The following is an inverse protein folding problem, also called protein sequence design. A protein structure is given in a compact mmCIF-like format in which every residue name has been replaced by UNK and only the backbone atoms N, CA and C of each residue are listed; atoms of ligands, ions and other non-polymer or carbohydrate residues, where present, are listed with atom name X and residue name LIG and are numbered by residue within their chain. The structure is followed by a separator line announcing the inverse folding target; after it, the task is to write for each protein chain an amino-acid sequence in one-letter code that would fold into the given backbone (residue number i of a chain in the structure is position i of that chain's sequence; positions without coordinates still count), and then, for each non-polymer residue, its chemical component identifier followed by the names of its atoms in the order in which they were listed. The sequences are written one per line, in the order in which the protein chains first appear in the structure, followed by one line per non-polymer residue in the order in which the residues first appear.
data_IF_230265637245
#
_entry.id   IF_230265637245
#
_cell.length_a   1.000
_cell.length_b   1.000
_cell.length_c   1.000
_cell.angle_alpha   90.00
_cell.angle_beta   90.00
_cell.angle_gamma   90.00
#
_symmetry.space_group_name_H-M   'P 1'
#
loop_
_entity.id
_entity.type
_entity.pdbx_description
1 polymer ?
#
# COMPACT_ATOMS: atom_id res chain seq x y z
N UNK A 1 -7.52 8.10 5.70
CA UNK A 1 -7.91 7.57 6.72
C UNK A 1 -8.82 6.14 6.60
N UNK A 2 -7.83 4.85 6.32
CA UNK A 2 -8.88 3.66 6.43
C UNK A 2 -8.76 3.47 7.92
N UNK A 3 -9.65 2.31 8.54
CA UNK A 3 -9.99 1.77 9.94
C UNK A 3 -10.31 0.37 9.46
N UNK A 4 -9.54 -0.44 10.59
CA UNK A 4 -9.76 -1.86 10.61
C UNK A 4 -9.88 -1.88 11.60
N UNK A 5 -10.77 -3.10 11.92
CA UNK A 5 -11.62 -4.01 13.35
C UNK A 5 -10.42 -4.65 13.43
N UNK A 6 -9.56 -4.69 14.75
CA UNK A 6 -8.81 -5.91 15.31
C UNK A 6 -9.37 -7.17 15.94
N UNK A 7 -8.66 -8.44 15.68
CA UNK A 7 -9.40 -9.46 16.45
C UNK A 7 -9.69 -8.98 17.88
N UNK A 8 -9.32 -8.07 18.65
CA UNK A 8 -9.55 -8.09 20.29
C UNK A 8 -11.06 -7.29 20.15
N UNK A 9 -11.64 -6.42 18.93
CA UNK A 9 -12.67 -5.67 18.84
C UNK A 9 -12.23 -4.10 18.66
N UNK A 10 -11.07 -3.99 18.93
CA UNK A 10 -10.68 -2.62 19.20
C UNK A 10 -10.61 -2.12 17.55
N UNK A 11 -10.45 -0.59 17.14
CA UNK A 11 -10.32 -0.04 15.82
C UNK A 11 -8.95 0.19 15.72
N UNK A 12 -7.96 -0.45 14.35
CA UNK A 12 -6.87 0.50 14.08
C UNK A 12 -7.26 1.51 12.76
N UNK A 13 -6.88 2.94 13.17
CA UNK A 13 -6.61 3.54 12.24
C UNK A 13 -5.39 3.38 11.63
N UNK A 14 -5.74 3.80 10.00
CA UNK A 14 -4.35 3.48 9.11
C UNK A 14 -4.11 5.10 8.60
N UNK A 15 -3.13 5.71 8.51
CA UNK A 15 -3.19 6.52 7.68
C UNK A 15 -2.06 6.61 7.01
N UNK A 16 -2.12 6.56 5.34
CA UNK A 16 -1.27 6.54 4.21
C UNK A 16 -1.34 7.73 3.89
N UNK A 17 0.31 8.25 3.57
CA UNK A 17 0.80 9.79 3.49
C UNK A 17 1.56 9.59 1.95
N UNK A 18 1.73 10.33 0.83
CA UNK A 18 2.48 10.10 -0.22
C UNK A 18 2.33 11.23 -0.72
N UNK A 19 3.49 11.72 -1.62
CA UNK A 19 3.47 12.81 -2.82
C UNK A 19 4.42 13.91 -1.81
N UNK A 20 5.15 13.69 -0.70
CA UNK A 20 6.09 14.72 0.23
C UNK A 20 4.79 15.31 1.33
N UNK A 21 3.20 14.66 1.95
CA UNK A 21 2.38 14.89 2.91
C UNK A 21 3.28 13.88 4.29
N UNK A 22 3.80 14.63 5.07
CA UNK A 22 4.05 14.11 6.24
C UNK A 22 2.72 14.18 7.20
N UNK A 23 3.11 13.24 8.52
CA UNK A 23 2.13 13.57 9.84
C UNK A 23 2.37 14.45 10.21
N UNK A 24 1.77 14.96 11.13
CA UNK A 24 2.34 16.12 12.29
C UNK A 24 3.19 15.72 13.05
N UNK A 25 4.02 17.12 13.24
CA UNK A 25 4.94 16.90 14.04
C UNK A 25 5.03 16.27 15.25
N UNK A 26 5.67 14.93 15.75
CA UNK A 26 5.42 14.81 16.89
C UNK A 26 5.76 15.43 18.00
N UNK A 27 5.07 15.77 19.09
CA UNK A 27 5.12 16.54 20.52
C UNK A 27 6.56 16.06 21.40
N UNK A 28 6.64 14.82 21.07
CA UNK A 28 7.91 14.59 21.84
C UNK A 28 9.20 14.93 21.26
N UNK A 29 9.53 15.24 19.92
CA UNK A 29 10.83 15.68 19.33
C UNK A 29 11.02 17.13 19.28
N UNK A 30 12.26 17.59 19.59
CA UNK A 30 12.97 19.19 19.58
C UNK A 30 12.36 19.68 18.31
N UNK A 31 11.32 21.08 18.31
CA UNK A 31 11.13 21.11 17.08
C UNK A 31 12.47 22.13 16.18
N UNK A 32 13.58 22.11 16.71
CA UNK A 32 14.94 22.46 16.01
C UNK A 32 15.09 21.36 15.14
N UNK A 33 14.44 20.13 15.29
CA UNK A 33 15.22 18.52 14.78
C UNK A 33 14.74 18.52 12.96
N UNK A 34 14.84 17.94 12.33
CA UNK A 34 14.53 17.57 11.13
C UNK A 34 13.76 15.60 11.44
N UNK A 35 12.50 16.12 11.59
CA UNK A 35 11.82 14.42 11.73
C UNK A 35 11.93 13.31 10.42
N UNK A 36 12.49 14.32 9.28
CA UNK A 36 12.70 12.78 8.69
C UNK A 36 13.88 12.27 8.70
N UNK A 37 15.11 12.73 9.12
CA UNK A 37 16.14 12.16 9.31
C UNK A 37 16.20 11.37 11.35
N UNK A 38 15.34 11.73 11.61
CA UNK A 38 14.93 10.84 12.69
C UNK A 38 14.08 9.71 12.42
N UNK A 39 13.07 9.53 11.91
CA UNK A 39 12.54 8.15 10.88
C UNK A 39 12.29 7.94 10.10
N UNK A 40 12.96 8.28 9.41
CA UNK A 40 13.14 8.30 7.79
C UNK A 40 14.52 7.32 7.91
N UNK A 41 14.47 6.20 6.37
CA UNK A 41 15.90 5.64 6.27
C UNK A 41 16.58 6.25 5.23
N UNK A 42 17.93 5.77 5.65
CA UNK A 42 19.12 6.52 4.60
C UNK A 42 19.12 8.40 4.81
N UNK A 43 18.99 8.59 5.96
CA UNK A 43 19.42 10.27 6.10
C UNK A 43 20.35 10.63 6.12
N UNK A 44 21.95 10.10 6.28
CA UNK A 44 22.76 10.57 5.73
C UNK A 44 23.17 10.66 3.92
N UNK A 45 22.37 10.78 3.34
CA UNK A 45 22.39 10.94 1.97
C UNK A 45 21.49 11.67 1.24
N UNK A 46 20.83 11.83 1.88
CA UNK A 46 19.63 13.00 1.46
C UNK A 46 18.70 11.94 0.62
N UNK A 47 18.45 10.59 0.89
CA UNK A 47 17.72 10.29 0.18
C UNK A 47 16.41 9.38 1.33
N UNK A 48 15.52 10.49 1.64
CA UNK A 48 14.61 10.50 2.69
C UNK A 48 13.94 8.91 2.44
N UNK A 49 13.86 7.49 2.61
CA UNK A 49 12.73 6.53 2.54
C UNK A 49 11.91 6.59 3.08
N UNK A 50 10.64 6.07 2.77
CA UNK A 50 9.23 6.39 3.76
C UNK A 50 9.52 6.24 5.29
N UNK A 51 8.95 6.32 6.11
CA UNK A 51 8.97 5.95 7.85
C UNK A 51 7.40 5.33 7.74
N UNK A 52 7.30 4.63 9.11
CA UNK A 52 6.03 4.02 9.93
C UNK A 52 6.06 4.59 11.11
N UNK A 53 5.34 5.54 11.52
CA UNK A 53 4.54 6.26 12.81
C UNK A 53 3.27 5.55 13.65
N UNK A 54 3.86 4.40 14.47
CA UNK A 54 3.10 4.15 15.81
C UNK A 54 2.59 4.75 16.49
N UNK A 55 1.23 5.22 16.93
CA UNK A 55 1.04 5.91 17.66
C UNK A 55 -0.19 4.64 18.73
N UNK A 56 0.76 4.64 19.77
CA UNK A 56 0.11 4.32 21.01
C UNK A 56 -0.59 5.08 22.50
N UNK A 57 -1.42 4.35 23.25
CA UNK A 57 -1.53 5.10 24.14
C UNK A 57 -0.25 5.25 25.46
N UNK A 58 0.98 4.98 24.99
CA UNK A 58 2.33 4.82 26.04
C UNK A 58 3.12 5.46 25.95
N UNK A 59 2.90 6.00 24.49
CA UNK A 59 3.86 6.93 23.29
C UNK A 59 3.94 6.24 22.06
N UNK A 60 4.81 6.68 21.30
CA UNK A 60 5.24 6.39 19.55
C UNK A 60 6.25 5.88 19.46
N UNK A 61 6.13 4.98 18.36
CA UNK A 61 7.24 4.31 18.08
C UNK A 61 6.88 4.50 16.72
N UNK A 62 8.46 4.50 15.75
CA UNK A 62 9.10 4.60 14.72
C UNK A 62 9.65 3.89 13.75
N UNK A 63 9.94 3.66 12.64
CA UNK A 63 10.79 3.20 11.95
C UNK A 63 11.09 3.27 10.42
N UNK A 64 12.23 3.42 10.55
CA UNK A 64 12.28 3.25 8.31
C UNK A 64 11.60 2.21 7.61
N UNK A 65 11.87 2.23 6.43
CA UNK A 65 11.89 1.09 5.60
C UNK A 65 11.77 -0.37 6.04
N UNK A 66 10.96 -0.93 6.20
CA UNK A 66 10.75 -2.49 5.95
C UNK A 66 11.21 -2.60 7.48
N UNK A 67 10.99 -1.67 8.39
CA UNK A 67 11.02 -2.08 9.60
C UNK A 67 12.15 -1.60 10.57
N UNK A 68 13.47 -1.01 9.48
CA UNK A 68 14.48 -0.74 10.14
C UNK A 68 15.00 0.33 11.05
N UNK A 69 15.74 0.23 11.96
CA UNK A 69 15.81 1.92 12.55
C UNK A 69 14.78 1.56 13.70
N UNK A 70 14.77 0.91 14.35
CA UNK A 70 13.27 1.22 15.08
C UNK A 70 13.50 1.97 16.70
N UNK A 71 12.73 2.93 16.92
CA UNK A 71 12.83 3.89 17.78
C UNK A 71 11.74 4.00 18.71
N UNK A 72 11.96 4.47 19.88
CA UNK A 72 11.15 5.53 20.85
C UNK A 72 10.44 6.72 20.65
N UNK A 73 9.49 7.70 21.02
CA UNK A 73 9.22 8.93 20.86
C UNK A 73 9.06 8.85 22.52
N UNK A 74 9.20 9.90 23.65
CA UNK A 74 11.17 10.66 23.03
C UNK A 74 11.63 9.76 22.74
N UNK A 75 13.32 10.46 22.30
CA UNK A 75 14.32 9.87 22.04
C UNK A 75 14.78 9.17 23.04
N UNK A 76 14.87 9.57 24.74
CA UNK A 76 15.16 9.15 25.50
C UNK A 76 15.40 7.69 26.16
N UNK A 77 13.91 7.24 25.14
CA UNK A 77 13.50 5.89 25.82
C UNK A 77 14.07 4.84 25.10
N UNK A 78 15.30 5.36 24.20
CA UNK A 78 15.86 4.47 22.81
C UNK A 78 16.95 3.64 23.34
N UNK A 79 17.35 4.25 25.05
CA UNK A 79 17.84 2.93 25.81
C UNK A 79 17.36 1.77 26.59
N UNK A 80 16.58 1.85 26.36
CA UNK A 80 15.51 0.93 27.16
C UNK A 80 15.45 0.11 26.38
N UNK A 81 15.21 0.06 24.77
CA UNK A 81 14.82 -0.89 23.85
C UNK A 81 15.91 -2.55 23.74
N UNK A 82 15.37 -3.34 24.32
CA UNK A 82 15.77 -4.93 24.20
C UNK A 82 14.65 -5.76 24.12
N UNK A 83 14.96 -5.72 22.55
CA UNK A 83 13.90 -6.87 22.10
C UNK A 83 14.40 -8.15 21.12
N UNK A 84 14.22 -9.10 22.00
CA UNK A 84 15.17 -10.25 21.40
C UNK A 84 14.32 -10.25 19.85
N UNK A 85 15.35 -11.21 18.63
CA UNK A 85 15.09 -11.61 17.23
C UNK A 85 14.15 -12.57 17.67
N UNK A 86 12.99 -12.64 16.92
CA UNK A 86 11.67 -13.37 17.52
C UNK A 86 11.63 -14.22 16.19
N UNK A 87 11.84 -13.61 14.77
CA UNK A 87 11.76 -14.15 14.11
C UNK A 87 12.86 -14.59 12.96
N UNK A 88 13.09 -15.04 11.98
CA UNK A 88 14.02 -15.66 11.23
C UNK A 88 14.56 -14.63 10.43
N UNK A 89 15.76 -14.40 9.79
CA UNK A 89 15.94 -13.49 8.75
C UNK A 89 17.02 -14.29 7.30
N UNK A 90 16.37 -13.81 6.30
CA UNK A 90 17.01 -13.67 5.26
C UNK A 90 18.60 -13.56 5.26
N UNK A 91 19.13 -15.01 5.19
CA UNK A 91 20.94 -13.95 5.01
C UNK A 91 21.12 -13.43 4.19
N UNK A 92 22.00 -12.05 4.45
CA UNK A 92 21.99 -10.59 3.23
C UNK A 92 20.65 -10.32 3.38
N UNK A 93 19.47 -10.14 3.89
CA UNK A 93 18.98 -9.50 4.49
C UNK A 93 17.97 -8.70 2.83
N UNK A 94 18.34 -7.71 2.94
CA UNK A 94 17.82 -6.73 1.61
C UNK A 94 18.38 -7.17 0.29
N UNK A 95 20.06 -6.99 0.43
CA UNK A 95 20.58 -7.59 -0.95
C UNK A 95 20.77 -8.82 -0.92
N UNK A 96 19.48 -10.18 0.04
CA UNK A 96 19.89 -11.67 -0.51
C UNK A 96 18.40 -11.98 -0.27
N UNK A 97 17.04 -10.84 0.00
CA UNK A 97 15.95 -11.50 -0.11
C UNK A 97 15.33 -12.35 -1.79
N UNK A 98 16.28 -11.81 -2.91
CA UNK A 98 15.60 -12.79 -4.17
C UNK A 98 16.39 -14.11 -4.40
N UNK A 99 17.54 -14.32 -3.36
CA UNK A 99 18.21 -15.99 -3.35
C UNK A 99 17.19 -16.71 -2.59
N UNK A 100 15.99 -16.37 -1.63
CA UNK A 100 15.15 -17.12 -0.95
C UNK A 100 14.64 -17.96 -2.29
N UNK A 101 14.02 -17.09 -2.96
CA UNK A 101 13.07 -17.04 -4.15
C UNK A 101 13.53 -18.23 -5.17
N UNK A 102 15.05 -17.97 -5.40
CA UNK A 102 15.57 -18.91 -6.28
C UNK A 102 16.33 -20.49 -6.01
N UNK A 103 16.22 -20.66 -4.63
CA UNK A 103 16.17 -21.41 -4.18
C UNK A 103 14.76 -22.32 -3.50
N UNK A 104 14.23 -21.40 -3.42
CA UNK A 104 12.59 -22.17 -3.24
C UNK A 104 12.11 -22.56 -4.90
N UNK A 105 12.36 -21.91 -6.00
CA UNK A 105 12.20 -22.62 -7.02
C UNK A 105 13.04 -23.65 -7.42
N UNK A 106 14.06 -23.99 -6.86
CA UNK A 106 15.14 -25.03 -7.18
C UNK A 106 14.71 -26.17 -6.25
N UNK A 107 14.16 -25.98 -5.30
CA UNK A 107 13.50 -26.93 -4.20
C UNK A 107 12.18 -27.49 -4.99
N UNK A 108 11.43 -26.70 -5.22
CA UNK A 108 10.49 -26.91 -6.29
C UNK A 108 9.19 -26.61 -5.04
N UNK A 109 7.72 -26.85 -5.67
CA UNK A 109 6.72 -26.02 -5.04
C UNK A 109 6.70 -27.17 -3.52
N UNK A 110 5.84 -25.97 -2.59
CA UNK A 110 6.11 -26.70 -1.12
C UNK A 110 7.22 -27.52 -0.54
N UNK A 111 8.13 -27.50 -0.77
CA UNK A 111 9.59 -27.90 -0.68
C UNK A 111 10.29 -27.16 0.00
N UNK A 112 10.01 -25.91 0.43
CA UNK A 112 11.00 -24.46 0.85
C UNK A 112 9.59 -23.69 1.21
N UNK A 113 9.99 -22.82 2.12
CA UNK A 113 9.73 -21.61 2.66
C UNK A 113 10.09 -19.97 2.19
N UNK A 114 8.67 -19.31 1.77
CA UNK A 114 9.22 -18.00 1.04
C UNK A 114 8.74 -17.12 1.69
N UNK A 115 9.53 -15.69 2.39
CA UNK A 115 8.67 -14.65 3.02
C UNK A 115 7.39 -14.04 2.58
N UNK A 116 7.70 -13.96 1.43
CA UNK A 116 6.22 -13.13 0.76
C UNK A 116 5.65 -14.38 -0.23
N UNK A 117 4.91 -15.17 0.10
CA UNK A 117 4.57 -16.31 -0.64
C UNK A 117 3.17 -15.13 -1.62
N UNK A 118 2.64 -16.38 -2.87
CA UNK A 118 1.73 -15.65 -3.30
C UNK A 118 0.16 -16.06 -2.54
N UNK A 119 -0.10 -17.00 -1.88
CA UNK A 119 -1.13 -16.83 -0.91
C UNK A 119 -1.06 -15.98 0.43
N UNK A 120 -2.01 -15.79 0.51
CA UNK A 120 -2.08 -15.10 2.30
C UNK A 120 -1.23 -13.05 2.40
N UNK A 121 0.00 -13.49 1.19
CA UNK A 121 0.53 -11.97 1.30
C UNK A 121 0.65 -11.68 0.16
N UNK A 122 1.72 -12.02 -1.15
CA UNK A 122 2.28 -10.96 -2.45
C UNK A 122 1.20 -10.70 -2.93
N UNK A 123 0.09 -11.99 -3.18
CA UNK A 123 -1.34 -11.84 -4.35
C UNK A 123 -2.29 -10.82 -3.32
N UNK A 124 -2.40 -10.82 -2.09
CA UNK A 124 -3.45 -9.67 -1.84
C UNK A 124 -2.37 -7.94 -1.72
N UNK A 125 -1.08 -8.21 -1.44
CA UNK A 125 -0.81 -6.97 -1.75
C UNK A 125 -0.47 -6.39 -3.30
N UNK A 126 -0.34 -7.12 -4.27
CA UNK A 126 -0.36 -7.30 -5.31
C UNK A 126 -1.83 -6.12 -6.08
N UNK A 127 -2.97 -6.98 -5.47
CA UNK A 127 -4.06 -6.81 -5.72
C UNK A 127 -4.55 -5.47 -5.45
N UNK A 128 -4.39 -5.06 -3.76
CA UNK A 128 -4.34 -3.95 -3.44
C UNK A 128 -3.81 -2.88 -4.05
N UNK A 129 -2.46 -3.02 -4.51
CA UNK A 129 -1.71 -1.82 -5.06
C UNK A 129 -2.39 -1.61 -6.83
N UNK A 130 -2.71 -3.05 -7.58
CA UNK A 130 -3.51 -3.06 -8.73
C UNK A 130 -4.63 -2.07 -8.60
N UNK A 131 -5.60 -2.05 -7.69
CA UNK A 131 -6.78 -1.08 -7.30
C UNK A 131 -6.52 0.43 -7.37
N UNK A 132 -5.83 0.58 -6.90
CA UNK A 132 -5.34 2.01 -7.24
C UNK A 132 -5.31 2.77 -8.71
N UNK A 133 -4.59 1.53 -9.50
CA UNK A 133 -4.27 1.80 -10.77
C UNK A 133 -6.09 1.72 -11.55
N UNK A 134 -6.46 0.98 -11.03
CA UNK A 134 -7.93 0.81 -11.43
C UNK A 134 -8.42 1.97 -11.41
N UNK A 135 -8.82 2.55 -10.02
CA UNK A 135 -9.05 3.78 -9.87
C UNK A 135 -9.03 4.78 -10.70
N UNK A 136 -7.79 5.04 -10.94
CA UNK A 136 -6.65 6.17 -11.82
C UNK A 136 -7.23 5.73 -13.48
N UNK A 137 -7.82 4.54 -14.12
CA UNK A 137 -8.11 4.48 -15.27
C UNK A 137 -9.57 4.49 -14.97
N UNK A 138 -10.29 4.36 -13.79
CA UNK A 138 -12.18 4.52 -13.75
C UNK A 138 -11.96 5.77 -14.24
N UNK A 139 -11.18 6.54 -13.41
CA UNK A 139 -11.17 8.11 -13.38
C UNK A 139 -11.52 9.24 -14.67
N UNK A 140 -10.48 8.39 -15.46
CA UNK A 140 -10.89 9.13 -17.16
C UNK A 140 -11.51 8.32 -18.19
N UNK A 141 -12.70 7.43 -17.70
CA UNK A 141 -13.85 7.24 -18.23
C UNK A 141 -14.66 8.64 -18.67
N UNK A 142 -14.86 8.47 -19.72
CA UNK A 142 -15.71 9.86 -20.42
C UNK A 142 -17.08 8.98 -21.05
N UNK A 143 -18.19 9.36 -21.11
CA UNK A 143 -18.98 9.62 -22.21
C UNK A 143 -19.57 10.51 -22.85
N UNK A 144 -19.47 10.57 -23.82
CA UNK A 144 -20.30 11.78 -24.72
C UNK A 144 -21.92 11.83 -24.39
N UNK A 145 -22.23 13.45 -23.94
CA UNK A 145 -23.68 13.39 -23.47
C UNK A 145 -23.92 14.49 -24.47
N UNK A 146 -25.17 14.82 -24.63
CA UNK A 146 -26.03 16.11 -25.42
C UNK A 146 -26.48 16.68 -24.03
N UNK A 147 -26.30 17.94 -23.99
CA UNK A 147 -27.06 18.97 -22.74
C UNK A 147 -27.83 19.73 -23.63
N UNK A 148 -28.94 20.84 -22.83
CA UNK A 148 -29.90 21.63 -23.26
C UNK A 148 -28.99 22.86 -22.50
N UNK A 149 -28.11 23.57 -23.69
CA UNK A 149 -27.68 24.89 -22.27
C UNK A 149 -28.41 26.23 -22.85
N UNK A 150 -28.79 26.73 -21.79
CA UNK A 150 -29.70 27.95 -21.84
C UNK A 150 -29.75 29.39 -23.08
N UNK A 151 -28.57 29.52 -23.73
CA UNK A 151 -28.07 30.35 -24.62
C UNK A 151 -27.64 29.57 -26.08
N UNK A 152 -27.27 28.39 -26.18
CA UNK A 152 -26.62 28.11 -27.18
C UNK A 152 -27.56 26.81 -27.38
N UNK A 153 -28.57 26.36 -26.68
CA UNK A 153 -29.19 25.15 -27.31
C UNK A 153 -28.90 23.79 -27.10
N UNK A 154 -28.37 22.89 -28.13
CA UNK A 154 -28.09 21.97 -27.72
C UNK A 154 -26.75 21.63 -27.71
N UNK A 155 -25.92 21.39 -27.14
CA UNK A 155 -24.77 21.26 -27.10
C UNK A 155 -23.95 20.02 -26.54
N UNK A 156 -22.83 19.12 -27.27
CA UNK A 156 -22.49 18.50 -27.06
C UNK A 156 -21.28 18.44 -25.86
N UNK A 157 -21.03 17.45 -25.09
CA UNK A 157 -20.14 17.42 -24.60
C UNK A 157 -19.98 15.90 -23.30
N UNK A 158 -19.29 16.40 -22.27
CA UNK A 158 -18.21 14.90 -21.80
C UNK A 158 -18.87 14.82 -20.59
N UNK A 159 -19.27 13.73 -19.59
CA UNK A 159 -19.58 13.56 -18.31
C UNK A 159 -18.17 12.32 -18.00
N UNK A 160 -18.07 12.40 -16.70
CA UNK A 160 -16.70 11.73 -16.24
C UNK A 160 -17.00 10.59 -14.87
N UNK A 161 -18.11 9.53 -15.13
CA UNK A 161 -19.12 8.99 -14.64
C UNK A 161 -18.44 8.04 -13.32
N UNK A 162 -16.79 7.86 -13.68
CA UNK A 162 -16.05 7.07 -12.71
C UNK A 162 -15.51 8.23 -11.81
N UNK A 163 -15.62 9.20 -11.49
CA UNK A 163 -15.22 10.18 -10.88
C UNK A 163 -16.02 10.14 -9.49
N UNK A 164 -15.00 10.68 -8.52
CA UNK A 164 -15.70 10.56 -7.22
C UNK A 164 -16.46 9.25 -6.64
N UNK A 165 -16.31 8.57 -7.07
CA UNK A 165 -17.04 7.32 -6.62
C UNK A 165 -16.08 6.33 -5.78
N UNK A 166 -16.76 5.79 -4.25
CA UNK A 166 -16.14 4.90 -3.92
C UNK A 166 -16.44 3.25 -4.24
N UNK A 167 -15.55 2.92 -5.22
CA UNK A 167 -15.15 1.90 -5.54
C UNK A 167 -15.94 0.49 -4.35
N UNK A 168 -16.28 -0.18 -4.74
CA UNK A 168 -16.46 -1.89 -3.97
C UNK A 168 -15.96 -2.41 -4.60
N UNK A 169 -15.07 -3.01 -4.06
CA UNK A 169 -13.89 -4.33 -4.49
C UNK A 169 -14.54 -5.27 -3.95
N UNK A 170 -14.81 -6.56 -4.32
CA UNK A 170 -14.77 -7.61 -4.36
C UNK A 170 -14.25 -8.94 -4.82
N UNK A 171 -13.07 -9.14 -3.74
CA UNK A 171 -11.81 -9.98 -3.94
C UNK A 171 -11.80 -11.57 -4.40
N UNK A 172 -13.27 -12.09 -4.06
CA UNK A 172 -13.40 -13.35 -4.21
C UNK A 172 -13.63 -13.56 -5.76
N UNK A 173 -14.50 -12.21 -6.28
CA UNK A 173 -15.19 -12.42 -7.76
C UNK A 173 -14.25 -11.99 -8.37
N UNK A 174 -13.27 -11.36 -8.27
CA UNK A 174 -12.41 -10.28 -8.78
C UNK A 174 -13.58 -9.32 -9.58
N UNK A 175 -14.10 -8.53 -8.76
CA UNK A 175 -15.27 -7.80 -9.52
C UNK A 175 -15.31 -5.87 -8.80
N UNK A 176 -15.26 -5.13 -9.14
CA UNK A 176 -16.26 -4.21 -8.67
C UNK A 176 -17.76 -4.08 -8.98
N UNK A 177 -18.59 -4.15 -8.08
CA UNK A 177 -19.83 -4.93 -7.79
C UNK A 177 -20.83 -3.26 -8.14
N UNK A 178 -20.11 -1.66 -7.63
CA UNK A 178 -20.84 -0.68 -7.61
C UNK A 178 -20.71 0.41 -9.16
N UNK A 179 -19.84 -0.02 -9.87
CA UNK A 179 -19.35 0.55 -11.24
C UNK A 179 -19.34 -0.58 -11.95
N UNK A 180 -20.38 -0.61 -13.24
CA UNK A 180 -19.72 -1.62 -14.06
C UNK A 180 -19.07 -1.42 -15.16
N UNK A 181 -18.63 -0.01 -15.51
CA UNK A 181 -17.41 -0.07 -16.54
C UNK A 181 -16.16 -0.31 -15.92
N UNK A 182 -16.15 0.22 -15.11
CA UNK A 182 -14.24 -0.43 -14.30
C UNK A 182 -14.08 -1.55 -14.61
N UNK A 183 -15.21 -2.81 -14.46
CA UNK A 183 -14.27 -4.11 -14.73
C UNK A 183 -13.84 -4.61 -15.99
N UNK A 184 -13.76 -3.68 -17.13
CA UNK A 184 -12.88 -3.81 -18.28
C UNK A 184 -11.67 -3.75 -18.00
N UNK A 185 -10.90 -3.41 -16.56
CA UNK A 185 -10.23 -2.99 -16.71
C UNK A 185 -9.13 -4.03 -15.34
N UNK A 186 -10.32 -5.18 -15.35
CA UNK A 186 -9.33 -6.05 -14.26
C UNK A 186 -9.18 -7.54 -15.05
N UNK A 187 -9.83 -7.80 -16.24
CA UNK A 187 -9.20 -8.96 -17.13
C UNK A 187 -8.69 -8.07 -18.15
N UNK A 188 -7.85 -8.88 -18.53
CA UNK A 188 -7.79 -8.53 -20.55
C UNK A 188 -7.53 -9.94 -21.08
N UNK A 189 -7.66 -9.45 -22.42
CA UNK A 189 -7.74 -10.51 -23.12
C UNK A 189 -6.30 -11.01 -23.41
N UNK A 190 -5.94 -12.28 -22.97
CA UNK A 190 -4.37 -12.76 -23.28
C UNK A 190 -4.02 -13.11 -24.78
N UNK A 191 -2.90 -13.03 -24.74
CA UNK A 191 -2.35 -13.44 -26.40
C UNK A 191 -2.82 -14.79 -26.91
N UNK A 192 -3.66 -14.88 -27.97
CA UNK A 192 -3.72 -16.73 -28.63
C UNK A 192 -2.25 -17.06 -28.00
N UNK A 193 -2.46 -18.39 -27.61
CA UNK A 193 -1.36 -19.65 -27.30
C UNK A 193 -1.53 -20.01 -26.06
N UNK A 194 -1.66 -18.66 -25.11
CA UNK A 194 -1.51 -18.33 -23.49
C UNK A 194 -2.84 -19.15 -22.92
N UNK A 195 -3.56 -19.99 -23.40
CA UNK A 195 -4.63 -20.71 -23.04
C UNK A 195 -5.75 -20.03 -22.30
N UNK A 196 -7.14 -20.32 -21.75
CA UNK A 196 -7.48 -19.87 -20.63
C UNK A 196 -6.89 -19.99 -19.24
N UNK A 197 -7.00 -19.00 -18.45
CA UNK A 197 -6.54 -18.81 -17.40
C UNK A 197 -7.74 -19.31 -16.51
N UNK A 198 -7.89 -20.29 -15.70
CA UNK A 198 -8.88 -20.96 -15.28
C UNK A 198 -7.99 -20.40 -13.34
N UNK A 199 -8.69 -19.82 -12.61
CA UNK A 199 -8.40 -19.26 -11.25
C UNK A 199 -8.36 -20.77 -10.31
#
# INVERSE_FOLDING_TARGET
KFKYQLKNGKNLDLYWMDGGITPEFPEELDPDQNMNEIMGDWPGIGDYEGATLFIGSKGKAACGWGGRNPILLPLSRNDEINVPQKYPRIEGGMDGHYWQFIDACIAGYGNASVESPFKGYAGPLTETVLMGNLLLRSFNIREKIVRQDPVYGEMEGYVFPGRYINYQWDGASMRITNFEQANQFVKREYREGWGKLEL
#
